data_IF_653111164790
#
_entry.id   IF_653111164790
#
_cell.length_a   1.000
_cell.length_b   1.000
_cell.length_c   1.000
_cell.angle_alpha   90.00
_cell.angle_beta   90.00
_cell.angle_gamma   90.00
#
_symmetry.space_group_name_H-M   'P 1'
#
loop_
_entity.id
_entity.type
_entity.pdbx_description
1 polymer ?
#
# COMPACT_ATOMS: atom_id res chain seq x y z
N UNK A 1 12.45 77.44 -19.11
CA UNK A 1 13.05 76.48 -18.12
C UNK A 1 12.68 76.70 -17.21
N UNK A 2 12.09 75.45 -16.90
CA UNK A 2 11.80 75.26 -15.35
C UNK A 2 12.19 75.39 -14.29
N UNK A 3 10.73 75.42 -12.75
CA UNK A 3 11.32 75.73 -11.51
C UNK A 3 10.29 75.94 -11.27
N UNK A 4 9.09 74.08 -10.29
CA UNK A 4 9.39 74.11 -9.21
C UNK A 4 8.49 75.10 -8.22
N UNK A 5 7.35 74.60 -7.62
CA UNK A 5 6.83 74.67 -6.24
C UNK A 5 5.49 73.66 -6.09
N UNK A 6 5.34 72.71 -5.14
CA UNK A 6 4.70 72.42 -4.21
C UNK A 6 3.28 72.13 -4.49
N UNK A 7 3.02 70.96 -4.47
CA UNK A 7 1.44 70.47 -3.38
C UNK A 7 1.58 69.14 -2.63
N UNK A 8 2.12 68.77 -1.54
CA UNK A 8 1.48 68.07 -0.70
C UNK A 8 -0.02 67.39 -0.89
N UNK A 9 -0.13 66.07 -0.47
CA UNK A 9 -1.19 65.81 -0.23
C UNK A 9 -1.09 64.56 -0.10
N UNK A 10 -0.88 63.43 1.13
CA UNK A 10 -0.82 62.06 1.12
C UNK A 10 -1.63 61.31 0.61
N UNK A 11 -1.51 59.85 -0.04
CA UNK A 11 -2.71 58.68 -0.54
C UNK A 11 -2.85 58.04 1.14
N UNK A 12 -4.24 57.77 0.90
CA UNK A 12 -4.56 57.06 2.00
C UNK A 12 -4.24 55.57 2.24
N UNK A 13 -4.19 54.88 3.36
CA UNK A 13 -3.28 53.51 3.20
C UNK A 13 -4.54 52.26 2.36
N UNK A 14 -3.79 52.23 1.87
CA UNK A 14 -4.72 50.97 0.99
C UNK A 14 -4.49 49.28 1.96
N UNK A 15 -6.07 49.05 2.29
CA UNK A 15 -6.03 47.90 2.66
C UNK A 15 -5.68 46.96 1.81
N UNK A 16 -4.37 46.30 2.22
CA UNK A 16 -4.04 44.94 1.24
C UNK A 16 -5.31 43.88 1.28
N UNK A 17 -6.11 43.88 0.70
CA UNK A 17 -6.65 41.63 0.90
C UNK A 17 -5.47 41.08 0.82
N UNK A 18 -4.98 40.63 1.36
CA UNK A 18 -4.11 39.43 0.84
C UNK A 18 -4.89 37.90 2.25
N UNK A 19 -6.20 37.88 1.38
CA UNK A 19 -6.46 36.31 1.87
C UNK A 19 -5.58 35.64 0.94
N UNK A 20 -4.81 35.32 1.67
CA UNK A 20 -3.86 34.05 1.34
C UNK A 20 -5.18 33.21 1.65
N UNK A 21 -5.56 32.13 0.89
CA UNK A 21 -6.42 31.09 1.10
C UNK A 21 -5.21 30.00 1.80
N UNK A 22 -5.47 30.13 3.00
CA UNK A 22 -4.10 28.39 3.32
C UNK A 22 -4.79 27.43 2.87
N UNK A 23 -4.85 27.15 1.91
CA UNK A 23 -5.44 25.87 1.46
C UNK A 23 -4.76 25.06 2.92
N UNK A 24 -5.78 23.78 3.22
CA UNK A 24 -6.07 23.27 4.00
C UNK A 24 -4.29 22.30 4.00
N UNK A 25 -3.23 21.68 4.66
CA UNK A 25 -2.66 20.68 4.95
C UNK A 25 -2.92 19.47 3.91
N UNK A 26 -1.96 19.70 3.08
CA UNK A 26 -2.45 18.72 1.61
C UNK A 26 -2.25 16.99 2.69
N UNK A 27 -3.99 16.51 2.49
CA UNK A 27 -3.86 15.08 3.22
C UNK A 27 -3.24 13.98 1.93
N UNK A 28 -1.34 13.75 2.51
CA UNK A 28 -0.94 12.68 2.08
C UNK A 28 -1.61 11.92 1.43
N UNK A 29 -1.61 11.25 -0.22
CA UNK A 29 -2.59 10.45 -0.35
C UNK A 29 -2.02 8.88 0.12
N UNK A 30 -2.96 8.07 0.50
CA UNK A 30 -2.69 7.37 0.94
C UNK A 30 -1.47 6.48 0.25
N UNK A 31 -0.30 5.78 1.04
CA UNK A 31 0.59 5.34 0.57
C UNK A 31 1.76 6.32 0.58
N UNK A 32 1.91 7.52 0.12
CA UNK A 32 2.74 8.50 -0.03
C UNK A 32 3.63 8.73 1.22
N UNK A 33 2.53 8.90 2.48
CA UNK A 33 3.43 8.88 4.02
C UNK A 33 4.40 7.56 3.96
N UNK A 34 4.14 6.76 3.65
CA UNK A 34 5.02 5.17 3.53
C UNK A 34 6.74 6.05 2.73
N UNK A 35 6.23 6.18 1.77
CA UNK A 35 6.89 6.32 0.32
C UNK A 35 8.21 7.70 1.17
N UNK A 36 7.77 8.77 1.01
CA UNK A 36 8.40 9.78 1.90
C UNK A 36 9.34 9.58 2.79
N UNK A 37 8.81 8.82 4.05
CA UNK A 37 8.94 8.37 5.31
C UNK A 37 10.28 7.16 4.88
N UNK A 38 10.64 6.43 3.77
CA UNK A 38 11.56 5.56 3.39
C UNK A 38 12.47 6.30 2.63
N UNK A 39 11.74 7.29 2.04
CA UNK A 39 12.78 7.96 1.15
C UNK A 39 14.02 8.89 1.97
N UNK A 40 13.24 9.68 3.32
CA UNK A 40 14.00 10.42 3.59
C UNK A 40 15.03 9.69 4.86
N UNK A 41 14.69 8.34 4.86
CA UNK A 41 15.52 7.96 6.02
C UNK A 41 16.61 7.40 5.60
N UNK A 42 17.92 7.91 6.51
CA UNK A 42 19.45 7.51 6.43
C UNK A 42 20.18 6.16 5.93
N UNK A 43 19.06 4.97 6.41
CA UNK A 43 19.41 3.51 6.54
C UNK A 43 19.16 3.03 4.80
N UNK A 44 19.95 2.89 4.58
CA UNK A 44 20.35 2.33 2.86
C UNK A 44 19.72 0.67 2.68
N UNK A 45 20.31 0.41 3.37
CA UNK A 45 19.46 -1.19 3.63
C UNK A 45 17.95 -0.97 3.65
N UNK A 46 17.54 -0.20 4.61
CA UNK A 46 15.96 -0.26 4.21
C UNK A 46 15.59 0.47 3.21
N UNK A 47 16.27 1.13 2.55
CA UNK A 47 15.45 1.90 1.27
C UNK A 47 15.46 0.96 0.09
N UNK A 48 17.21 0.09 0.10
CA UNK A 48 17.05 -0.97 -0.92
C UNK A 48 16.16 -1.74 -0.77
N UNK A 49 15.92 -2.60 0.92
CA UNK A 49 14.83 -3.25 1.00
C UNK A 49 13.36 -3.24 0.46
N UNK A 50 13.43 -1.79 0.45
CA UNK A 50 12.12 -1.22 0.02
C UNK A 50 11.91 -0.79 -1.54
N UNK A 51 12.95 -0.68 -2.00
CA UNK A 51 13.01 -0.15 -3.48
C UNK A 51 12.46 -2.29 -4.52
N UNK A 52 13.15 -2.94 -3.56
CA UNK A 52 12.87 -4.54 -4.08
C UNK A 52 11.50 -4.98 -3.74
N UNK A 53 10.75 -4.80 -2.63
CA UNK A 53 9.53 -5.07 -2.36
C UNK A 53 8.73 -4.01 -3.43
N UNK A 54 8.65 -2.81 -3.56
CA UNK A 54 7.41 -2.07 -4.16
C UNK A 54 7.62 -2.32 -5.71
N UNK A 55 8.97 -2.54 -6.12
CA UNK A 55 9.17 -3.05 -7.36
C UNK A 55 8.61 -3.99 -7.93
N UNK A 56 8.36 -5.28 -6.86
CA UNK A 56 7.28 -6.53 -6.96
C UNK A 56 5.94 -6.18 -7.15
N UNK A 57 5.70 -5.47 -6.24
CA UNK A 57 4.26 -4.64 -6.02
C UNK A 57 4.06 -4.08 -7.29
N UNK A 58 4.94 -3.32 -7.91
CA UNK A 58 4.36 -2.77 -8.78
C UNK A 58 4.26 -3.31 -10.37
N UNK A 59 5.62 -4.73 -10.11
CA UNK A 59 5.13 -5.61 -11.36
C UNK A 59 4.15 -6.74 -11.13
N UNK A 60 3.68 -6.63 -9.67
CA UNK A 60 2.68 -7.64 -9.33
C UNK A 60 1.09 -6.65 -10.63
N UNK A 61 1.05 -5.18 -9.91
CA UNK A 61 0.07 -5.16 -10.56
C UNK A 61 -0.23 -4.74 -12.33
N UNK A 62 1.13 -4.41 -12.65
CA UNK A 62 1.39 -4.32 -14.39
C UNK A 62 0.80 -5.99 -15.26
N UNK A 63 0.90 -6.99 -14.05
CA UNK A 63 0.46 -7.94 -14.52
C UNK A 63 -0.82 -8.90 -14.57
N UNK A 64 -1.41 -8.36 -13.61
CA UNK A 64 -2.61 -9.14 -13.22
C UNK A 64 -3.57 -7.42 -12.76
N UNK A 65 -5.17 -7.65 -13.47
CA UNK A 65 -5.18 -6.19 -13.06
C UNK A 65 -6.50 -6.52 -11.79
N UNK A 66 -6.96 -5.74 -11.22
CA UNK A 66 -6.89 -5.52 -9.51
C UNK A 66 -8.34 -6.45 -9.55
N UNK A 67 -9.13 -6.93 -10.22
CA UNK A 67 -10.15 -8.29 -10.15
C UNK A 67 -9.46 -9.73 -9.79
N UNK A 68 -8.48 -9.78 -10.80
CA UNK A 68 -7.26 -10.86 -10.94
C UNK A 68 -6.27 -10.50 -9.28
N UNK A 69 -6.02 -9.92 -9.04
CA UNK A 69 -5.07 -10.32 -7.78
C UNK A 69 -5.86 -10.02 -6.40
N UNK A 70 -5.38 -10.43 -5.68
CA UNK A 70 -5.82 -10.39 -4.17
C UNK A 70 -4.24 -9.80 -3.14
N UNK A 71 -4.89 -9.78 -2.17
CA UNK A 71 -3.97 -9.69 -0.75
C UNK A 71 -4.22 -10.53 0.11
N UNK A 72 -3.82 -11.36 0.79
CA UNK A 72 -4.09 -12.31 2.17
C UNK A 72 -3.34 -12.45 3.03
N UNK A 73 -4.16 -11.32 4.01
CA UNK A 73 -4.24 -10.62 5.52
C UNK A 73 -4.45 -11.33 6.64
N UNK A 74 -3.34 -11.28 7.59
CA UNK A 74 -3.82 -12.29 9.05
C UNK A 74 -3.93 -11.48 10.11
N UNK A 75 -3.65 -10.05 10.20
CA UNK A 75 -3.48 -9.09 11.21
C UNK A 75 -2.15 -9.18 11.80
N UNK A 76 -0.84 -10.30 11.47
CA UNK A 76 0.02 -10.46 11.52
C UNK A 76 1.29 -9.36 11.34
N UNK A 77 2.39 -9.05 12.00
CA UNK A 77 3.34 -8.27 11.54
C UNK A 77 4.00 -8.45 9.96
N UNK A 78 4.19 -9.41 9.58
CA UNK A 78 4.81 -9.54 8.28
C UNK A 78 3.54 -9.16 6.81
N UNK A 79 2.26 -9.44 7.19
CA UNK A 79 1.56 -9.21 6.16
C UNK A 79 0.66 -7.60 6.63
N UNK A 80 0.87 -6.86 7.60
CA UNK A 80 0.52 -5.50 8.02
C UNK A 80 2.09 -4.47 7.48
N UNK A 81 3.34 -5.32 7.46
CA UNK A 81 4.24 -4.48 6.66
C UNK A 81 3.80 -4.77 5.08
N UNK A 82 3.33 -6.13 4.29
CA UNK A 82 3.45 -6.09 3.28
C UNK A 82 2.22 -5.39 2.65
N UNK A 83 1.12 -4.77 3.87
CA UNK A 83 -0.20 -3.76 3.50
C UNK A 83 0.37 -2.67 2.93
N UNK A 84 1.33 -2.45 3.79
CA UNK A 84 2.17 -0.85 4.01
C UNK A 84 2.64 -0.69 2.58
N UNK A 85 3.61 -1.97 2.14
CA UNK A 85 4.53 -2.12 0.78
C UNK A 85 3.25 -1.85 -0.09
N UNK A 86 2.17 -2.61 -0.28
CA UNK A 86 1.31 -2.42 -1.24
C UNK A 86 0.90 -1.34 -1.31
N UNK A 87 0.25 -0.39 -0.33
CA UNK A 87 -0.44 1.05 -0.24
C UNK A 87 0.89 2.01 -1.20
N UNK A 88 2.26 1.66 -0.66
CA UNK A 88 2.73 2.39 -1.50
C UNK A 88 3.32 2.24 -2.52
N UNK A 89 3.34 1.06 -3.32
CA UNK A 89 3.34 0.21 -4.05
C UNK A 89 2.34 0.93 -5.33
N UNK A 90 1.24 0.83 -4.88
CA UNK A 90 -0.32 1.23 -5.24
C UNK A 90 0.13 3.22 -6.02
N UNK A 91 0.27 3.73 -4.77
CA UNK A 91 0.54 5.45 -4.77
C UNK A 91 1.53 5.27 -6.47
N UNK A 92 2.48 4.26 -5.82
CA UNK A 92 3.59 4.65 -7.11
C UNK A 92 3.43 4.15 -8.84
N UNK A 93 2.43 2.77 -8.58
CA UNK A 93 2.11 2.43 -10.20
C UNK A 93 0.74 3.64 -10.21
N UNK A 94 0.29 4.30 -9.98
CA UNK A 94 -0.32 5.32 -10.38
C UNK A 94 -0.04 6.43 -10.72
N UNK A 95 1.24 7.15 -9.95
CA UNK A 95 1.68 8.25 -10.60
C UNK A 95 2.66 7.71 -11.78
N UNK A 96 3.00 7.21 -11.88
CA UNK A 96 3.95 5.96 -13.49
C UNK A 96 3.20 6.22 -14.27
N UNK A 97 1.80 5.63 -14.26
CA UNK A 97 0.80 5.89 -15.23
C UNK A 97 0.42 7.25 -15.95
N UNK A 98 0.85 7.90 -15.50
CA UNK A 98 0.28 9.65 -16.01
C UNK A 98 -0.54 10.07 -15.61
N UNK A 99 -1.42 10.03 -14.53
CA UNK A 99 -2.78 10.37 -13.87
C UNK A 99 -2.11 11.32 -13.01
N UNK A 100 -1.65 12.21 -13.87
CA UNK A 100 -1.30 13.42 -12.73
C UNK A 100 -1.99 14.47 -12.28
N UNK A 101 -3.69 14.33 -12.99
CA UNK A 101 -4.23 15.67 -12.88
C UNK A 101 -5.29 14.86 -11.61
N UNK A 102 -4.93 13.44 -11.13
CA UNK A 102 -5.50 12.33 -9.96
C UNK A 102 -5.17 12.47 -8.82
N UNK A 103 -3.38 13.04 -8.70
CA UNK A 103 -2.64 12.67 -7.47
C UNK A 103 -3.67 13.41 -6.11
N UNK A 104 -4.35 14.44 -6.55
CA UNK A 104 -5.47 14.37 -5.24
C UNK A 104 -6.62 13.93 -4.97
N UNK A 105 -6.79 12.83 -5.75
CA UNK A 105 -8.01 11.88 -5.68
C UNK A 105 -7.39 10.37 -5.77
N UNK A 106 -6.13 10.00 -5.03
CA UNK A 106 -5.66 8.60 -5.03
C UNK A 106 -6.40 8.14 -3.65
N UNK A 107 -7.53 7.26 -4.60
CA UNK A 107 -8.30 6.61 -3.97
C UNK A 107 -7.69 5.62 -2.98
N UNK A 108 -8.39 4.99 -1.59
CA UNK A 108 -7.88 3.96 -1.52
C UNK A 108 -7.46 2.56 -2.21
N UNK A 109 -6.46 1.94 -2.45
CA UNK A 109 -6.41 0.97 -2.83
C UNK A 109 -7.44 -0.41 -3.31
N UNK A 110 -7.86 -0.69 -4.25
CA UNK A 110 -9.20 -1.52 -4.31
C UNK A 110 -8.85 -2.54 -4.44
N UNK A 111 -7.53 -3.03 -4.17
CA UNK A 111 -7.46 -4.58 -3.98
C UNK A 111 -8.02 -5.51 -2.77
N UNK A 112 -8.93 -6.27 -3.56
CA UNK A 112 -9.48 -7.58 -2.56
C UNK A 112 -8.55 -8.33 -1.51
N UNK A 113 -8.76 -7.62 -0.40
CA UNK A 113 -8.30 -8.10 1.04
C UNK A 113 -9.13 -9.43 1.48
N UNK A 114 -8.14 -10.52 1.60
CA UNK A 114 -8.59 -12.22 1.91
C UNK A 114 -8.52 -12.18 3.52
N UNK A 115 -9.15 -12.54 4.29
CA UNK A 115 -9.00 -13.02 5.54
C UNK A 115 -9.61 -14.42 5.88
N UNK A 116 -8.68 -15.38 6.68
CA UNK A 116 -9.20 -16.76 6.61
C UNK A 116 -9.28 -16.47 8.45
N UNK A 117 -10.78 -16.77 8.98
CA UNK A 117 -10.90 -16.07 9.88
C UNK A 117 -11.27 -17.88 10.67
N UNK A 118 -10.87 -17.57 11.85
CA UNK A 118 -10.53 -18.74 12.23
C UNK A 118 -10.97 -19.32 13.88
N UNK A 119 -11.59 -20.02 14.81
CA UNK A 119 -12.88 -19.69 15.86
C UNK A 119 -11.65 -19.60 16.45
N UNK A 120 -10.77 -20.31 16.58
CA UNK A 120 -9.29 -20.58 17.44
C UNK A 120 -8.71 -19.46 17.55
N UNK A 121 -8.46 -18.00 16.78
CA UNK A 121 -7.89 -17.39 16.78
C UNK A 121 -8.00 -16.90 17.74
N UNK A 122 -7.21 -16.10 18.66
CA UNK A 122 -7.10 -14.82 19.36
C UNK A 122 -7.99 -13.62 18.95
N UNK A 123 -9.46 -13.22 20.24
CA UNK A 123 -9.90 -12.43 19.44
C UNK A 123 -9.49 -10.86 18.92
N UNK A 124 -8.22 -10.44 19.74
CA UNK A 124 -7.67 -9.47 19.84
C UNK A 124 -6.84 -9.33 17.86
N UNK A 125 -6.75 -10.34 17.03
CA UNK A 125 -6.19 -10.67 15.73
C UNK A 125 -7.74 -9.95 14.68
N UNK A 126 -8.97 -10.61 15.37
CA UNK A 126 -10.04 -10.82 14.21
C UNK A 126 -10.37 -8.65 14.54
N UNK A 127 -9.92 -8.23 15.91
CA UNK A 127 -10.36 -6.95 16.04
C UNK A 127 -9.31 -5.73 15.26
N UNK A 128 -8.24 -6.03 15.36
CA UNK A 128 -6.95 -5.57 15.26
C UNK A 128 -7.69 -5.66 13.46
N UNK A 129 -7.39 -6.56 12.60
CA UNK A 129 -7.52 -7.08 11.41
C UNK A 129 -9.05 -6.29 10.86
N UNK A 130 -10.12 -6.21 11.42
CA UNK A 130 -11.16 -4.90 11.21
C UNK A 130 -10.75 -4.21 11.05
N UNK A 131 -10.08 -3.55 11.88
CA UNK A 131 -9.77 -1.74 12.46
C UNK A 131 -9.15 -1.70 11.55
N UNK A 132 -7.94 -2.40 10.72
CA UNK A 132 -6.81 -2.11 9.80
C UNK A 132 -7.79 -2.06 8.65
N UNK A 133 -8.66 -2.64 8.28
CA UNK A 133 -9.70 -2.61 7.22
C UNK A 133 -10.39 -1.76 6.79
N UNK A 134 -10.99 -1.01 8.03
CA UNK A 134 -11.95 0.17 8.41
C UNK A 134 -10.72 1.40 8.08
N UNK A 135 -9.67 1.77 8.91
CA UNK A 135 -8.59 2.41 8.70
C UNK A 135 -8.32 2.78 7.47
N UNK A 136 -8.20 1.38 6.72
CA UNK A 136 -7.27 1.63 5.48
C UNK A 136 -8.39 1.59 4.07
N UNK A 137 -9.52 1.38 4.48
CA UNK A 137 -10.82 1.15 3.50
C UNK A 137 -10.91 0.16 2.25
N UNK A 138 -10.13 -1.43 3.13
CA UNK A 138 -9.61 -2.18 2.37
C UNK A 138 -10.91 -3.09 1.97
N UNK A 139 -11.30 -3.62 0.64
CA UNK A 139 -12.24 -4.25 0.17
C UNK A 139 -11.95 -5.78 1.25
N UNK A 140 -12.57 -6.00 1.74
CA UNK A 140 -12.24 -7.09 2.43
C UNK A 140 -13.55 -8.43 2.36
N UNK A 141 -12.66 -9.67 2.46
CA UNK A 141 -13.89 -10.72 2.01
C UNK A 141 -13.22 -12.06 3.07
N UNK A 142 -14.21 -12.04 4.07
CA UNK A 142 -13.80 -13.37 5.02
C UNK A 142 -13.89 -14.31 4.87
N UNK A 143 -13.37 -15.58 4.75
CA UNK A 143 -13.15 -17.09 4.65
C UNK A 143 -13.24 -17.71 5.71
N UNK A 144 -14.33 -18.07 6.03
CA UNK A 144 -14.16 -19.44 7.34
C UNK A 144 -14.63 -20.41 6.99
N UNK A 145 -13.98 -21.02 5.78
CA UNK A 145 -13.44 -22.47 5.50
C UNK A 145 -12.31 -23.03 5.71
N UNK A 146 -11.62 -23.86 5.78
CA UNK A 146 -10.09 -24.30 5.81
C UNK A 146 -9.42 -23.64 4.75
N UNK A 147 -8.08 -23.56 4.64
CA UNK A 147 -7.14 -23.06 3.22
C UNK A 147 -7.80 -23.47 2.51
N UNK A 148 -7.73 -24.53 2.12
CA UNK A 148 -7.18 -25.18 0.92
C UNK A 148 -8.86 -25.13 0.30
N UNK A 149 -9.89 -25.44 0.68
CA UNK A 149 -11.53 -25.44 0.63
C UNK A 149 -11.95 -23.52 0.27
N UNK A 150 -11.26 -22.42 0.74
CA UNK A 150 -11.27 -21.58 0.97
C UNK A 150 -10.95 -20.75 -0.21
N UNK A 151 -9.50 -21.09 -0.89
CA UNK A 151 -9.00 -20.77 -1.81
C UNK A 151 -9.27 -21.67 -2.46
N UNK A 152 -10.05 -22.79 -3.34
CA UNK A 152 -10.86 -23.02 -4.46
C UNK A 152 -11.69 -22.56 -4.71
N UNK A 153 -12.70 -22.12 -3.30
CA UNK A 153 -14.20 -21.00 -3.72
C UNK A 153 -13.63 -20.24 -4.10
N UNK A 154 -12.98 -19.23 -3.58
CA UNK A 154 -12.48 -17.74 -3.95
C UNK A 154 -12.05 -17.88 -5.44
N UNK A 155 -11.08 -19.24 -5.84
CA UNK A 155 -10.33 -18.72 -7.53
C UNK A 155 -11.74 -19.01 -8.82
N UNK A 156 -12.37 -19.79 -8.16
CA UNK A 156 -14.01 -20.36 -8.47
C UNK A 156 -14.49 -19.22 -8.98
N UNK A 157 -14.85 -18.21 -7.71
CA UNK A 157 -16.09 -17.26 -8.16
C UNK A 157 -15.48 -15.84 -8.56
N UNK A 158 -14.29 -15.81 -8.09
CA UNK A 158 -13.90 -14.52 -8.41
C UNK A 158 -12.72 -14.03 -9.47
N UNK A 159 -12.30 -15.30 -10.27
CA UNK A 159 -11.16 -15.38 -11.18
C UNK A 159 -9.69 -14.92 -10.85
N UNK A 160 -9.75 -14.86 -9.57
CA UNK A 160 -8.56 -14.72 -9.04
C UNK A 160 -7.02 -15.27 -9.32
N UNK A 161 -6.27 -14.76 -9.91
CA UNK A 161 -5.39 -15.02 -10.53
C UNK A 161 -3.49 -15.20 -9.88
N UNK A 162 -3.84 -14.37 -8.30
CA UNK A 162 -2.13 -14.11 -7.80
C UNK A 162 -2.96 -13.23 -6.66
N UNK A 163 -2.11 -13.73 -5.72
CA UNK A 163 -2.47 -13.34 -4.17
C UNK A 163 -1.20 -13.07 -3.81
N UNK A 164 -1.06 -11.54 -3.29
CA UNK A 164 -0.17 -11.49 -2.30
C UNK A 164 0.21 -11.84 -0.86
N UNK A 165 1.14 -12.73 -0.58
CA UNK A 165 0.96 -12.95 0.75
C UNK A 165 2.46 -12.55 0.95
N UNK A 166 2.80 -12.47 2.82
CA UNK A 166 3.49 -12.02 4.06
C UNK A 166 4.87 -13.01 3.81
N UNK A 167 4.98 -14.15 2.82
CA UNK A 167 5.92 -14.99 3.26
C UNK A 167 7.36 -14.58 3.10
N UNK A 168 7.97 -15.35 4.41
CA UNK A 168 9.50 -14.45 4.10
C UNK A 168 10.44 -15.82 4.19
N UNK A 169 11.60 -16.21 3.12
CA UNK A 169 12.45 -17.06 3.21
C UNK A 169 12.27 -18.53 4.58
N UNK A 170 12.38 -17.81 5.76
CA UNK A 170 12.92 -18.54 7.08
C UNK A 170 11.52 -19.18 7.40
N UNK A 171 10.33 -18.94 6.48
CA UNK A 171 9.47 -19.81 7.03
C UNK A 171 9.16 -21.17 6.60
N UNK A 172 8.69 -22.06 6.88
CA UNK A 172 8.54 -23.64 7.01
C UNK A 172 8.31 -23.71 5.65
N UNK A 173 7.41 -22.90 5.06
CA UNK A 173 7.06 -23.41 3.30
C UNK A 173 7.32 -22.35 2.28
N UNK A 174 8.51 -21.33 2.89
CA UNK A 174 9.08 -21.26 1.74
C UNK A 174 10.46 -21.76 0.82
N UNK A 175 11.08 -22.47 1.31
CA UNK A 175 11.96 -23.40 0.60
C UNK A 175 11.70 -23.54 -1.15
N UNK A 176 12.58 -22.66 -1.76
CA UNK A 176 12.49 -23.16 -2.94
C UNK A 176 11.37 -22.20 -3.78
N UNK A 177 10.42 -21.12 -3.05
CA UNK A 177 9.83 -19.86 -2.90
C UNK A 177 10.75 -18.52 -3.80
N UNK A 178 10.24 -18.09 -4.37
CA UNK A 178 10.80 -16.80 -5.37
C UNK A 178 9.71 -15.79 -5.44
N UNK A 179 9.78 -14.54 -5.93
CA UNK A 179 9.13 -13.40 -5.42
C UNK A 179 8.04 -13.92 -6.24
N UNK A 180 7.91 -14.39 -7.07
CA UNK A 180 6.60 -14.81 -7.92
C UNK A 180 6.73 -16.47 -8.12
N UNK A 181 6.19 -17.38 -7.23
CA UNK A 181 5.59 -18.77 -7.23
C UNK A 181 4.36 -19.47 -7.66
N UNK A 182 4.33 -20.47 -8.41
CA UNK A 182 2.87 -20.67 -8.39
C UNK A 182 2.98 -21.58 -7.28
N UNK A 183 1.05 -21.78 -6.73
CA UNK A 183 0.81 -22.98 -6.22
C UNK A 183 1.56 -23.83 -5.96
N UNK A 184 1.53 -24.75 -4.36
CA UNK A 184 2.30 -25.97 -4.73
C UNK A 184 1.57 -27.10 -5.45
N UNK A 185 2.13 -28.40 -5.84
CA UNK A 185 0.81 -29.44 -6.41
C UNK A 185 0.21 -29.66 -5.01
N UNK A 186 -0.87 -29.77 -5.40
CA UNK A 186 -1.93 -30.17 -4.64
C UNK A 186 -2.93 -29.11 -3.92
N UNK A 187 -2.78 -28.10 -4.37
CA UNK A 187 -3.67 -26.68 -4.11
C UNK A 187 -3.92 -26.08 -5.21
N UNK A 188 -5.06 -25.65 -5.05
CA UNK A 188 -5.80 -24.59 -6.69
C UNK A 188 -4.57 -24.11 -7.45
N UNK A 189 -4.53 -23.70 -8.14
CA UNK A 189 -3.71 -22.80 -9.10
C UNK A 189 -3.62 -21.66 -9.20
N UNK A 190 -2.83 -20.88 -8.50
CA UNK A 190 -2.39 -19.73 -8.58
C UNK A 190 -0.95 -19.01 -8.09
N UNK A 191 -1.09 -17.50 -8.65
CA UNK A 191 0.35 -16.93 -8.29
C UNK A 191 0.48 -16.51 -7.09
N UNK A 192 1.77 -16.79 -5.88
CA UNK A 192 2.13 -16.63 -5.02
C UNK A 192 2.86 -15.22 -5.29
N UNK A 193 2.28 -13.82 -4.61
CA UNK A 193 3.49 -12.99 -4.73
C UNK A 193 3.92 -12.35 -3.69
N UNK A 194 5.62 -12.61 -3.27
CA UNK A 194 5.92 -12.60 -2.16
C UNK A 194 6.95 -11.75 -1.99
N UNK A 195 6.42 -10.41 -1.90
CA UNK A 195 7.42 -8.75 -1.70
C UNK A 195 8.71 -9.11 -0.63
N UNK A 196 7.93 -9.54 0.43
CA UNK A 196 8.87 -9.33 1.19
C UNK A 196 10.33 -10.86 1.54
N UNK A 197 10.11 -11.52 0.71
CA UNK A 197 10.60 -12.75 0.63
C UNK A 197 12.14 -13.02 1.97
N UNK A 198 12.80 -11.91 0.94
CA UNK A 198 14.44 -11.52 1.20
C UNK A 198 14.04 -10.75 3.04
N UNK A 199 13.00 -10.04 3.67
CA UNK A 199 13.47 -9.49 4.82
C UNK A 199 13.83 -10.22 5.58
N UNK A 200 14.68 -9.87 6.39
CA UNK A 200 15.70 -10.87 7.89
C UNK A 200 14.74 -9.71 9.41
N UNK A 201 14.48 -10.22 10.40
CA UNK A 201 14.49 -9.89 11.35
C UNK A 201 15.93 -9.56 11.94
N UNK A 202 16.27 -8.43 12.41
CA UNK A 202 17.55 -8.27 12.72
C UNK A 202 17.84 -8.87 14.36
N UNK A 203 18.12 -10.12 14.47
CA UNK A 203 19.29 -10.36 15.86
C UNK A 203 19.96 -9.49 15.49
N UNK A 204 20.03 -8.54 16.31
CA UNK A 204 21.16 -7.48 16.97
C UNK A 204 21.85 -8.72 17.82
N UNK A 205 23.67 -8.83 16.59
CA UNK A 205 24.62 -9.37 17.34
C UNK A 205 25.64 -8.35 17.99
#
# INVERSE_FOLDING_TARGET
>A
SSNADESRLLPSPQLLSSQSLLLPPQVASPGMEIDAAVRASSDARLRTKYDNAVYVVQRAFALYPFGEIAFSFNGGKDSTVLLHLIRAGYYLHKTSCGDEAQINTVQNCPLRTIYFETPCAFPEINSFTYETVSTYGLPLETIRSDFKSGLEGLLKEKSTKAIFIGTRIGDPNAVGQEQFSPSSPGWPPFMRVNPILDWSYRFFS
#
